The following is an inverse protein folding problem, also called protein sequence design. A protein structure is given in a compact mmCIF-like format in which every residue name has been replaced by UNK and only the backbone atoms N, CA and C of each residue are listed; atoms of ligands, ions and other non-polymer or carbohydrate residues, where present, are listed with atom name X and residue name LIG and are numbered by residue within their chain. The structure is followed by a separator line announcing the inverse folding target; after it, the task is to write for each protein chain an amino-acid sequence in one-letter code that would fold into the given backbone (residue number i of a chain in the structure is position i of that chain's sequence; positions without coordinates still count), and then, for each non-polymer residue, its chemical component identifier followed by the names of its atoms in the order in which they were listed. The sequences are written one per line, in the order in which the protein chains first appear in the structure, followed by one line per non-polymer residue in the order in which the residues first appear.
data_IF_012087696522
#
_entry.id   IF_012087696522
#
_cell.length_a   1.000
_cell.length_b   1.000
_cell.length_c   1.000
_cell.angle_alpha   90.00
_cell.angle_beta   90.00
_cell.angle_gamma   90.00
#
_symmetry.space_group_name_H-M   'P 1'
#
loop_
_entity.id
_entity.type
_entity.pdbx_description
1 polymer ?
#
# COMPACT_ATOMS: atom_id res chain seq x y z
N UNK A 1 -11.88 -15.99 59.34
CA UNK A 1 -12.17 -16.83 58.64
C UNK A 1 -11.47 -17.65 57.79
N UNK A 2 -10.45 -17.53 57.74
CA UNK A 2 -9.54 -17.73 55.89
C UNK A 2 -9.23 -19.08 55.35
N UNK A 3 -10.27 -18.70 54.29
CA UNK A 3 -10.03 -20.09 53.10
C UNK A 3 -9.27 -20.50 52.33
N UNK A 4 -8.52 -21.37 52.84
CA UNK A 4 -6.81 -22.19 52.47
C UNK A 4 -7.11 -22.59 51.15
N UNK A 5 -6.94 -21.87 50.18
CA UNK A 5 -7.41 -22.13 48.44
C UNK A 5 -5.88 -23.98 48.71
N UNK A 6 -6.30 -24.85 48.36
CA UNK A 6 -5.65 -26.12 48.27
C UNK A 6 -5.64 -26.19 47.19
N UNK A 7 -4.35 -25.33 46.50
CA UNK A 7 -3.76 -26.27 45.48
C UNK A 7 -3.71 -27.72 45.20
N UNK A 8 -4.54 -28.58 44.78
CA UNK A 8 -4.34 -30.06 44.35
C UNK A 8 -3.20 -29.90 43.66
N UNK A 9 -1.88 -31.10 44.30
CA UNK A 9 -1.04 -30.98 43.81
C UNK A 9 -1.47 -32.29 42.42
N UNK A 10 -1.78 -31.50 41.33
CA UNK A 10 -1.63 -32.05 40.15
C UNK A 10 -0.25 -33.10 39.57
N UNK A 11 -0.51 -34.38 39.57
CA UNK A 11 0.50 -35.13 39.11
C UNK A 11 -0.12 -35.32 37.49
N UNK A 12 0.64 -35.24 36.73
CA UNK A 12 0.34 -35.57 35.14
C UNK A 12 0.07 -36.68 35.38
N UNK A 13 -1.01 -37.68 34.63
CA UNK A 13 -0.54 -38.79 33.96
C UNK A 13 1.06 -39.17 33.11
N UNK A 14 1.62 -40.40 32.82
CA UNK A 14 2.65 -40.36 32.04
C UNK A 14 1.97 -40.23 30.82
N UNK A 15 0.84 -40.71 30.34
CA UNK A 15 0.44 -40.38 28.94
C UNK A 15 0.41 -38.65 28.94
N UNK A 16 -0.06 -37.64 29.92
CA UNK A 16 -0.32 -36.50 29.01
C UNK A 16 1.25 -35.43 29.61
N UNK A 17 2.24 -36.05 30.21
CA UNK A 17 4.11 -35.68 30.51
C UNK A 17 4.00 -35.99 28.66
N UNK A 18 3.83 -37.40 28.54
CA UNK A 18 4.19 -37.76 27.03
C UNK A 18 3.47 -36.86 25.64
N UNK A 19 2.25 -36.60 25.82
CA UNK A 19 1.21 -36.02 25.17
C UNK A 19 1.99 -34.34 25.09
N UNK A 20 2.14 -33.95 25.89
CA UNK A 20 3.37 -32.70 26.36
C UNK A 20 4.43 -32.71 25.29
N UNK A 21 5.30 -33.31 26.02
CA UNK A 21 6.84 -33.85 25.11
C UNK A 21 6.80 -33.90 23.62
N UNK A 22 5.63 -34.63 23.31
CA UNK A 22 5.55 -34.70 21.78
C UNK A 22 4.67 -33.12 21.31
N UNK A 23 3.52 -32.74 22.09
CA UNK A 23 3.26 -31.62 21.34
C UNK A 23 4.73 -30.27 21.50
N UNK A 24 5.63 -30.49 22.23
CA UNK A 24 6.46 -29.02 22.60
C UNK A 24 7.66 -29.42 21.25
N UNK A 25 7.70 -30.66 21.16
CA UNK A 25 8.73 -31.78 19.87
C UNK A 25 8.10 -31.01 18.74
N UNK A 26 6.91 -31.04 18.40
CA UNK A 26 6.20 -30.74 17.31
C UNK A 26 6.27 -29.49 17.19
N UNK A 27 6.13 -27.92 18.48
CA UNK A 27 5.77 -26.83 17.91
C UNK A 27 7.54 -26.68 17.96
N UNK A 28 8.78 -27.27 18.62
CA UNK A 28 9.71 -26.70 18.18
C UNK A 28 10.21 -26.95 16.65
N UNK A 29 9.84 -28.31 15.98
CA UNK A 29 9.87 -28.52 14.51
C UNK A 29 9.15 -27.95 13.85
N UNK A 30 7.79 -27.44 14.28
CA UNK A 30 7.34 -26.32 13.44
C UNK A 30 7.66 -24.84 12.97
N UNK A 31 7.98 -24.76 14.83
CA UNK A 31 8.84 -23.09 14.46
C UNK A 31 10.02 -22.85 13.49
N UNK A 32 10.86 -24.06 14.16
CA UNK A 32 12.69 -24.72 13.47
C UNK A 32 11.96 -23.88 11.76
N UNK A 33 10.97 -25.14 11.13
CA UNK A 33 10.84 -25.38 9.77
C UNK A 33 10.35 -23.71 9.52
N UNK A 34 9.76 -23.26 10.32
CA UNK A 34 8.92 -21.66 9.25
C UNK A 34 10.12 -20.53 9.71
N UNK A 35 10.96 -20.59 10.41
CA UNK A 35 12.04 -19.83 10.42
C UNK A 35 13.32 -19.64 9.32
N UNK A 36 13.42 -21.08 9.08
CA UNK A 36 14.02 -21.79 7.49
C UNK A 36 13.74 -21.28 6.23
N UNK A 37 12.05 -21.52 6.40
CA UNK A 37 11.36 -20.82 5.23
C UNK A 37 11.13 -19.01 4.94
N UNK A 38 11.25 -18.71 6.02
CA UNK A 38 11.36 -17.27 6.21
C UNK A 38 12.65 -16.34 5.77
N UNK A 39 13.77 -17.24 6.41
CA UNK A 39 14.71 -16.83 5.73
C UNK A 39 15.34 -17.24 4.33
N UNK A 40 14.75 -17.55 3.65
CA UNK A 40 14.76 -17.92 2.45
C UNK A 40 13.50 -17.32 1.68
N UNK A 41 12.55 -16.98 2.16
CA UNK A 41 12.10 -15.50 1.48
C UNK A 41 12.60 -15.06 1.33
N UNK A 42 13.30 -14.20 2.98
CA UNK A 42 14.26 -13.11 2.61
C UNK A 42 15.41 -13.24 1.68
N UNK A 43 16.00 -14.09 1.17
CA UNK A 43 17.19 -14.03 0.40
C UNK A 43 16.09 -14.05 -1.11
N UNK A 44 15.41 -14.62 -1.00
CA UNK A 44 14.45 -14.49 -2.80
C UNK A 44 14.05 -13.04 -3.17
N UNK A 45 13.69 -12.44 -2.07
CA UNK A 45 13.08 -11.23 -1.87
C UNK A 45 14.14 -10.30 -2.56
N UNK A 46 15.34 -10.71 -1.67
CA UNK A 46 16.93 -9.75 -1.87
C UNK A 46 17.21 -10.01 -3.63
N UNK A 47 17.39 -11.14 -3.75
CA UNK A 47 17.74 -11.71 -4.99
C UNK A 47 16.78 -10.94 -6.46
N UNK A 48 15.56 -11.16 -6.13
CA UNK A 48 14.64 -10.29 -6.83
C UNK A 48 14.66 -9.01 -6.72
N UNK A 49 14.99 -8.36 -5.59
CA UNK A 49 15.33 -6.61 -5.55
C UNK A 49 16.23 -6.43 -7.09
N UNK A 50 17.09 -7.53 -6.77
CA UNK A 50 18.42 -6.87 -7.91
C UNK A 50 18.40 -7.77 -9.20
N UNK A 51 17.31 -8.54 -9.59
CA UNK A 51 17.78 -9.15 -10.85
C UNK A 51 16.09 -8.87 -11.72
N UNK A 52 14.80 -8.52 -10.81
CA UNK A 52 13.52 -8.28 -11.28
C UNK A 52 13.10 -7.13 -9.88
N UNK A 53 13.26 -5.97 -10.79
CA UNK A 53 12.56 -5.13 -9.24
C UNK A 53 11.48 -4.88 -9.65
N UNK A 54 10.29 -4.86 -10.66
CA UNK A 54 9.41 -4.72 -11.05
C UNK A 54 8.43 -6.31 -10.27
N UNK A 55 8.98 -6.92 -10.60
CA UNK A 55 8.54 -8.66 -10.04
C UNK A 55 8.51 -8.57 -8.00
N UNK A 56 10.03 -8.01 -8.26
CA UNK A 56 10.04 -7.84 -6.81
C UNK A 56 9.05 -6.50 -5.77
N UNK A 57 8.62 -5.63 -6.60
CA UNK A 57 7.42 -4.63 -6.36
C UNK A 57 6.19 -5.20 -6.14
N UNK A 58 5.94 -5.86 -7.01
CA UNK A 58 4.40 -6.77 -7.42
C UNK A 58 4.15 -8.17 -6.15
N UNK A 59 5.27 -8.57 -5.94
CA UNK A 59 5.51 -9.65 -4.51
C UNK A 59 5.30 -8.82 -3.41
N UNK A 60 6.19 -7.69 -2.78
CA UNK A 60 5.89 -6.84 -1.88
C UNK A 60 4.81 -6.47 -1.45
N UNK A 61 4.21 -5.70 -2.70
CA UNK A 61 2.81 -5.22 -2.58
C UNK A 61 1.51 -6.12 -2.35
N UNK A 62 1.73 -7.59 -2.85
CA UNK A 62 1.05 -8.53 -2.65
C UNK A 62 1.15 -9.20 -1.02
N UNK A 63 1.98 -9.32 -0.44
CA UNK A 63 2.66 -10.29 0.57
C UNK A 63 2.60 -8.79 1.87
N UNK A 64 3.07 -7.74 1.31
CA UNK A 64 3.01 -6.81 2.58
C UNK A 64 1.99 -5.31 2.73
N UNK A 65 1.67 -5.62 1.49
CA UNK A 65 0.49 -4.33 1.16
C UNK A 65 1.21 -3.47 0.72
N UNK A 66 0.12 -1.79 0.43
CA UNK A 66 0.43 -0.87 -0.90
C UNK A 66 1.39 -0.21 0.11
N UNK A 67 1.56 0.20 1.41
CA UNK A 67 2.55 1.33 1.65
C UNK A 67 3.76 0.83 1.97
N UNK A 68 4.32 -0.86 2.30
CA UNK A 68 5.38 -1.17 2.01
C UNK A 68 5.91 -1.12 0.38
N UNK A 69 5.31 -1.37 -0.27
CA UNK A 69 5.44 -1.15 -1.79
C UNK A 69 5.71 0.39 -1.92
N UNK A 70 5.11 1.28 -1.30
CA UNK A 70 5.64 2.62 -1.55
C UNK A 70 6.55 3.68 -0.91
N UNK A 71 7.12 2.13 -0.13
CA UNK A 71 8.84 2.73 0.47
C UNK A 71 9.57 2.88 -0.35
N UNK A 72 9.48 1.31 -0.96
CA UNK A 72 10.24 0.27 -1.66
C UNK A 72 10.24 1.31 -3.10
N UNK A 73 9.17 1.09 -4.06
CA UNK A 73 9.13 1.86 -4.79
C UNK A 73 10.19 3.34 -5.10
N UNK A 74 9.63 4.15 -4.04
CA UNK A 74 10.10 5.23 -4.13
C UNK A 74 11.92 5.20 -4.12
N UNK A 75 12.23 4.78 -3.69
CA UNK A 75 13.78 4.78 -3.51
C UNK A 75 14.17 3.89 -4.50
N UNK A 76 13.86 2.63 -5.24
CA UNK A 76 14.11 2.37 -6.09
C UNK A 76 14.16 3.03 -7.69
N UNK A 77 12.31 3.56 -8.21
CA UNK A 77 12.26 4.57 -9.25
C UNK A 77 12.44 6.40 -8.63
N UNK A 78 13.28 7.11 -7.94
CA UNK A 78 14.33 7.82 -7.64
C UNK A 78 13.40 9.09 -7.25
N UNK A 79 11.83 8.52 -6.60
CA UNK A 79 10.47 9.24 -5.98
C UNK A 79 11.36 9.94 -4.50
N UNK A 80 12.61 9.98 -4.11
CA UNK A 80 12.85 10.56 -3.00
C UNK A 80 13.45 12.48 -3.56
N UNK A 81 13.23 12.25 -4.71
CA UNK A 81 13.57 13.94 -5.54
C UNK A 81 11.94 14.05 -6.39
N UNK A 82 12.10 15.61 -6.89
CA UNK A 82 10.71 15.47 -7.97
C UNK A 82 10.74 15.30 -9.33
N UNK A 83 10.06 14.19 -9.62
CA UNK A 83 10.49 13.55 -10.90
C UNK A 83 9.26 13.75 -11.82
N UNK A 84 9.61 14.55 -13.20
CA UNK A 84 8.60 14.60 -14.06
C UNK A 84 7.76 13.65 -14.61
N UNK A 85 7.80 12.62 -14.29
CA UNK A 85 6.56 11.32 -14.69
C UNK A 85 5.78 11.17 -13.58
N UNK A 86 4.80 10.74 -13.25
CA UNK A 86 3.88 10.55 -12.21
C UNK A 86 4.32 8.96 -11.74
N UNK A 87 4.31 8.43 -10.62
CA UNK A 87 4.33 6.88 -10.47
C UNK A 87 3.55 6.35 -11.52
N UNK A 88 3.66 5.21 -11.93
CA UNK A 88 3.16 4.54 -12.87
C UNK A 88 1.79 4.03 -12.29
N UNK A 89 1.73 3.67 -10.90
CA UNK A 89 0.30 3.74 -10.08
C UNK A 89 -0.70 5.01 -10.26
N UNK A 90 0.16 5.72 -10.29
CA UNK A 90 -1.11 7.46 -10.64
C UNK A 90 -1.25 7.34 -11.59
N UNK A 91 -0.90 6.79 -13.35
CA UNK A 91 -0.58 6.93 -14.93
C UNK A 91 -2.10 6.41 -14.77
N UNK A 92 -2.74 7.61 -15.68
CA UNK A 92 -4.69 6.89 -16.09
C UNK A 92 -5.44 8.19 -15.89
N UNK A 93 -6.40 8.15 -15.80
CA UNK A 93 -7.67 9.07 -15.37
C UNK A 93 -8.35 8.84 -14.37
N UNK A 94 -8.60 9.67 -13.59
CA UNK A 94 -9.37 9.58 -12.16
C UNK A 94 -10.60 10.02 -12.12
N UNK A 95 -11.28 10.05 -11.99
CA UNK A 95 -12.95 10.69 -11.94
C UNK A 95 -12.67 11.25 -10.48
N UNK A 96 -13.24 12.28 -10.49
CA UNK A 96 -13.01 13.00 -9.22
C UNK A 96 -14.57 12.83 -8.77
N UNK A 97 -14.71 13.06 -7.12
CA UNK A 97 -16.05 12.48 -6.25
C UNK A 97 -15.97 13.39 -4.94
N UNK A 98 -16.87 14.25 -4.99
CA UNK A 98 -17.27 14.91 -3.86
C UNK A 98 -17.46 14.14 -2.31
N UNK A 99 -17.65 12.82 -2.29
CA UNK A 99 -17.68 12.01 -1.08
C UNK A 99 -17.34 10.68 -1.70
N UNK A 100 -16.80 9.90 -0.61
CA UNK A 100 -16.38 8.40 -0.87
C UNK A 100 -17.27 7.62 -1.21
N UNK A 101 -17.13 6.88 -2.38
CA UNK A 101 -18.18 5.73 -3.26
C UNK A 101 -17.76 4.51 -2.13
N UNK A 102 -18.84 4.07 -2.30
CA UNK A 102 -18.78 2.47 -1.52
C UNK A 102 -18.29 1.87 -2.57
N UNK A 103 -16.92 1.39 -3.03
CA UNK A 103 -17.05 0.52 -4.04
C UNK A 103 -15.83 -0.55 -3.59
N UNK A 104 -15.88 -2.00 -4.02
CA UNK A 104 -15.43 -3.05 -3.77
C UNK A 104 -13.71 -2.63 -4.11
N UNK A 105 -13.02 -3.59 -3.29
CA UNK A 105 -11.15 -3.21 -3.60
C UNK A 105 -11.34 -3.61 -4.90
N UNK A 106 -10.45 -2.67 -5.83
CA UNK A 106 -10.22 -3.09 -7.24
C UNK A 106 -11.23 -2.75 -8.46
N UNK A 107 -12.29 -2.30 -7.95
CA UNK A 107 -13.17 -1.70 -8.59
C UNK A 107 -13.37 -0.57 -9.15
N UNK A 108 -13.80 -0.16 -10.46
CA UNK A 108 -14.02 1.01 -10.95
C UNK A 108 -15.34 1.70 -11.14
N UNK A 109 -15.64 2.76 -10.71
CA UNK A 109 -16.68 3.49 -10.85
C UNK A 109 -17.55 2.86 -12.55
N UNK A 110 -18.71 2.51 -12.60
CA UNK A 110 -19.64 2.41 -13.78
C UNK A 110 -19.05 3.80 -14.83
N UNK A 111 -18.82 5.06 -14.22
CA UNK A 111 -18.80 5.95 -15.14
C UNK A 111 -18.03 7.25 -14.66
N UNK A 112 -17.13 7.55 -16.01
CA UNK A 112 -16.16 8.09 -16.04
C UNK A 112 -16.17 9.84 -16.45
N UNK A 113 -16.85 10.24 -15.35
CA UNK A 113 -17.38 11.52 -15.45
C UNK A 113 -16.28 12.81 -15.01
N UNK A 114 -16.11 13.66 -15.81
CA UNK A 114 -14.93 15.08 -15.67
C UNK A 114 -13.97 14.24 -15.41
N UNK A 115 -12.87 13.56 -16.16
CA UNK A 115 -12.07 13.06 -15.63
C UNK A 115 -10.32 13.89 -15.42
N UNK A 116 -10.01 13.75 -14.55
CA UNK A 116 -8.68 14.39 -14.15
C UNK A 116 -7.85 13.34 -14.94
N UNK A 117 -6.33 13.84 -15.84
CA UNK A 117 -5.70 12.74 -16.06
C UNK A 117 -4.43 13.39 -15.16
N UNK A 118 -3.52 12.24 -14.84
CA UNK A 118 -1.86 12.20 -14.70
C UNK A 118 -1.40 11.52 -15.87
N UNK A 119 -0.50 12.27 -16.48
CA UNK A 119 0.43 11.24 -17.29
C UNK A 119 1.38 12.38 -17.77
N UNK A 120 2.65 11.93 -18.65
CA UNK A 120 3.34 12.72 -19.32
C UNK A 120 3.61 13.96 -18.83
N UNK A 121 4.06 14.10 -17.38
CA UNK A 121 4.08 14.94 -16.72
C UNK A 121 3.44 16.39 -16.29
N UNK A 122 2.01 16.30 -16.79
CA UNK A 122 1.14 17.09 -16.53
C UNK A 122 -0.45 16.73 -16.00
N UNK A 123 -0.88 17.89 -15.19
CA UNK A 123 -2.23 17.60 -15.03
C UNK A 123 -2.86 18.26 -15.84
N UNK A 124 -3.89 17.34 -16.21
CA UNK A 124 -5.32 17.94 -16.83
C UNK A 124 -6.29 17.41 -16.12
N UNK A 125 -7.30 19.00 -16.24
CA UNK A 125 -8.94 18.13 -16.14
C UNK A 125 -9.52 19.00 -16.95
N UNK A 126 -10.65 18.24 -17.73
CA UNK A 126 -11.48 18.71 -18.92
C UNK A 126 -12.85 19.57 -18.99
N UNK A 127 -12.97 20.00 -17.66
CA UNK A 127 -14.07 20.42 -17.23
C UNK A 127 -14.64 22.22 -18.12
N UNK A 128 -15.40 23.00 -17.91
CA UNK A 128 -15.78 24.35 -18.63
C UNK A 128 -15.01 25.01 -17.73
N UNK A 129 -13.64 25.09 -18.18
CA UNK A 129 -12.13 25.82 -17.60
C UNK A 129 -10.85 25.35 -18.28
N UNK A 130 -11.27 23.52 -18.01
CA UNK A 130 -9.86 23.28 -18.97
C UNK A 130 -8.57 23.87 -18.40
N UNK A 131 -8.00 22.98 -17.16
CA UNK A 131 -6.85 22.99 -16.60
C UNK A 131 -5.75 21.99 -17.11
N UNK A 132 -4.90 22.84 -17.51
CA UNK A 132 -3.62 22.02 -18.32
C UNK A 132 -2.51 22.93 -17.25
N UNK A 133 -1.53 21.72 -16.71
CA UNK A 133 -0.58 22.01 -15.80
C UNK A 133 0.68 21.44 -15.88
N UNK A 134 1.56 21.72 -16.02
CA UNK A 134 2.79 21.17 -15.92
C UNK A 134 3.25 20.71 -14.44
N UNK A 135 3.62 19.35 -14.12
CA UNK A 135 3.62 19.00 -12.73
C UNK A 135 4.95 18.06 -12.58
N UNK A 136 5.32 18.16 -11.51
CA UNK A 136 6.92 17.27 -10.94
C UNK A 136 5.98 16.53 -9.84
N UNK A 137 6.44 15.13 -9.47
CA UNK A 137 6.17 14.50 -8.21
C UNK A 137 7.23 13.93 -7.41
N UNK A 138 6.74 14.05 -5.98
CA UNK A 138 8.08 12.99 -5.27
C UNK A 138 6.94 12.17 -4.45
N UNK A 139 7.65 11.03 -3.64
CA UNK A 139 6.75 10.69 -2.58
C UNK A 139 6.96 10.70 -1.52
N UNK A 140 6.33 11.07 -0.38
CA UNK A 140 7.09 11.34 1.12
C UNK A 140 6.16 10.56 2.01
N UNK A 141 5.88 9.61 2.42
CA UNK A 141 5.57 8.88 3.35
C UNK A 141 4.14 8.07 2.51
N UNK A 142 3.25 8.24 3.02
CA UNK A 142 2.08 7.92 1.97
C UNK A 142 1.23 8.67 1.00
N UNK A 143 1.95 9.79 0.79
CA UNK A 143 1.37 10.95 0.13
C UNK A 143 2.30 10.83 -1.08
N UNK A 144 1.83 11.21 -2.35
CA UNK A 144 2.61 12.20 -3.47
C UNK A 144 2.56 13.48 -3.53
N UNK A 145 3.54 14.34 -3.31
CA UNK A 145 3.24 15.56 -3.86
C UNK A 145 3.97 15.97 -4.75
N UNK A 146 2.62 16.57 -5.92
CA UNK A 146 2.45 16.90 -6.69
C UNK A 146 2.87 18.50 -6.96
N UNK A 147 3.89 19.29 -7.84
CA UNK A 147 4.42 20.28 -7.48
C UNK A 147 3.89 20.94 -8.72
N UNK A 148 3.04 22.26 -8.70
CA UNK A 148 3.15 23.24 -10.12
C UNK A 148 4.12 24.08 -9.36
N UNK A 149 4.37 25.06 -10.43
CA UNK A 149 4.82 26.30 -10.91
C UNK A 149 4.53 27.66 -9.82
N UNK A 150 3.31 27.34 -10.30
CA UNK A 150 2.39 28.53 -9.46
C UNK A 150 0.99 28.22 -8.35
N UNK A 151 1.16 27.24 -7.93
CA UNK A 151 0.17 26.81 -6.74
C UNK A 151 1.34 26.20 -5.78
N UNK A 152 2.56 25.77 -6.01
CA UNK A 152 3.64 25.42 -4.99
C UNK A 152 2.96 23.51 -5.01
N UNK A 153 3.42 23.23 -4.05
CA UNK A 153 2.88 21.41 -3.46
C UNK A 153 2.07 21.51 -3.41
N UNK A 154 1.07 20.47 -3.71
CA UNK A 154 0.20 19.48 -3.71
C UNK A 154 0.12 18.44 -3.15
N UNK A 155 -0.68 17.81 -2.47
CA UNK A 155 -0.60 16.45 -1.70
C UNK A 155 -1.60 15.73 -2.14
N UNK A 156 -1.21 14.25 -2.60
CA UNK A 156 -2.05 13.17 -2.92
C UNK A 156 -1.98 12.09 -1.82
N UNK A 157 -3.02 11.97 -1.11
CA UNK A 157 -3.16 11.10 -0.09
C UNK A 157 -3.65 9.87 -0.52
N UNK A 158 -2.63 8.81 -0.60
CA UNK A 158 -2.88 7.36 -1.25
C UNK A 158 -3.67 6.89 -0.88
N UNK A 159 -5.13 6.10 -0.57
CA UNK A 159 -5.69 5.25 0.26
C UNK A 159 -5.93 4.00 -0.26
N UNK A 160 -5.06 2.84 0.33
CA UNK A 160 -5.06 1.73 -0.11
C UNK A 160 -5.75 0.37 1.19
N UNK A 161 -6.34 -0.51 0.61
CA UNK A 161 -6.88 -1.69 0.76
C UNK A 161 -5.84 -3.32 0.71
N UNK A 162 -4.97 -2.95 1.83
CA UNK A 162 -4.12 -4.53 1.06
C UNK A 162 -3.06 -4.09 0.51
N UNK A 163 -2.96 -4.58 -0.78
CA UNK A 163 -2.12 -4.66 -1.63
C UNK A 163 -2.80 -3.71 -3.13
N UNK A 164 -3.77 -2.95 -3.09
CA UNK A 164 -4.49 -2.17 -4.22
C UNK A 164 -4.51 -0.85 -4.02
N UNK A 165 -4.17 0.10 -4.43
CA UNK A 165 -4.83 1.57 -4.39
C UNK A 165 -6.35 1.79 -4.91
N UNK A 166 -7.17 1.94 -3.84
CA UNK A 166 -8.45 1.76 -4.09
C UNK A 166 -8.89 3.53 -4.48
N UNK A 167 -8.63 4.57 -4.30
CA UNK A 167 -8.43 6.31 -4.58
C UNK A 167 -7.87 6.99 -4.08
N UNK A 168 -7.63 7.64 -4.22
CA UNK A 168 -6.34 9.19 -4.37
C UNK A 168 -7.19 9.84 -3.41
N UNK A 169 -6.77 10.65 -2.79
CA UNK A 169 -7.37 11.90 -2.19
C UNK A 169 -6.55 13.20 -1.86
N UNK A 170 -7.13 14.43 -2.73
CA UNK A 170 -6.82 15.57 -3.34
C UNK A 170 -7.41 16.71 -3.37
N UNK A 171 -6.88 17.77 -2.79
CA UNK A 171 -7.47 19.57 -3.49
C UNK A 171 -7.04 19.60 -4.80
N UNK A 172 -8.41 19.39 -6.07
CA UNK A 172 -8.06 20.06 -7.15
C UNK A 172 -6.98 21.53 -7.26
N UNK A 173 -6.13 21.91 -8.54
CA UNK A 173 -6.34 23.21 -8.25
C UNK A 173 -6.90 24.17 -8.67
N UNK A 174 -6.82 25.09 -8.22
CA UNK A 174 -7.69 26.58 -8.22
C UNK A 174 -9.13 25.99 -6.76
N UNK A 175 -9.36 24.82 -6.20
CA UNK A 175 -9.89 24.16 -5.85
C UNK A 175 -10.09 24.66 -3.82
N UNK A 176 -11.12 24.68 -3.37
CA UNK A 176 -10.36 24.72 -1.77
C UNK A 176 -10.85 23.61 -1.12
N UNK A 177 -11.65 22.38 -1.55
CA UNK A 177 -12.39 21.63 -0.49
C UNK A 177 -11.68 19.90 -1.27
N UNK A 178 -11.18 19.07 -0.56
CA UNK A 178 -11.24 18.08 -1.14
C UNK A 178 -11.81 16.55 -1.92
N UNK A 179 -11.38 16.31 -2.62
CA UNK A 179 -12.16 15.51 -4.02
C UNK A 179 -11.38 14.01 -3.69
N UNK A 180 -12.15 13.09 -3.73
CA UNK A 180 -12.03 11.34 -3.84
C UNK A 180 -11.56 11.05 -5.47
N UNK A 181 -10.68 10.59 -6.09
CA UNK A 181 -10.43 10.70 -7.25
C UNK A 181 -10.29 8.94 -7.37
N UNK A 182 -11.19 8.38 -8.27
CA UNK A 182 -11.56 7.21 -8.31
C UNK A 182 -10.22 6.73 -10.08
N UNK A 183 -9.66 5.55 -10.20
CA UNK A 183 -9.30 5.04 -11.64
C UNK A 183 -10.14 4.96 -11.93
N UNK A 184 -10.21 5.28 -13.29
CA UNK A 184 -11.38 4.87 -14.38
C UNK A 184 -11.20 4.92 -15.93
N UNK A 185 -9.93 5.06 -16.02
CA UNK A 185 -9.00 4.74 -17.45
C UNK A 185 -8.01 4.22 -17.14
N UNK A 186 -6.78 3.58 -17.92
CA UNK A 186 -5.68 3.61 -17.86
C UNK A 186 -5.21 4.01 -19.60
#
# INVERSE_FOLDING_TARGET
MTSVSRWRHYRPARIEVVGGLVALAASVVYFGALHVLDGRAGLYLEELRQSDPDRYLTVLRESRGFEAFLEEYRALADYDEFQRLPPTFLIGRWTPRPAQLRLAPGTSPEQCSDPMTLGDGMYQQLDTGGVSLPVTYRIEGQTVQMRTEDEGIMPIELVSYGGELDHIRYVPPGAEFPVYGYLCGR
#
